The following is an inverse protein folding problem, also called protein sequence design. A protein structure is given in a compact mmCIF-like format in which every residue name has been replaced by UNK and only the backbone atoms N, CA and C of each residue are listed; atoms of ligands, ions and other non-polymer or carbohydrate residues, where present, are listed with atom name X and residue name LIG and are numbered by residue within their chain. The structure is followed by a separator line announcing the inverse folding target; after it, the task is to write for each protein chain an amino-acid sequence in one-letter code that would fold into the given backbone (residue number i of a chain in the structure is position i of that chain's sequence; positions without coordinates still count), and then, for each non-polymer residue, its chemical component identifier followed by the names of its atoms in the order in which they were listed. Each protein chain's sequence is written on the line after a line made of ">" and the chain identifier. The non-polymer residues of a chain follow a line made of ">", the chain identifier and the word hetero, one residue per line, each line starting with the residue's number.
data_IF_169664081165
#
_entry.id   IF_169664081165
#
_cell.length_a   1.000
_cell.length_b   1.000
_cell.length_c   1.000
_cell.angle_alpha   90.00
_cell.angle_beta   90.00
_cell.angle_gamma   90.00
#
_symmetry.space_group_name_H-M   'P 1'
#
loop_
_entity.id
_entity.type
_entity.pdbx_description
1 polymer ?
#
# COMPACT_ATOMS: atom_id res chain seq x y z
N UNK A 1 -27.21 -6.87 -7.67
CA UNK A 1 -27.19 -5.35 -7.23
C UNK A 1 -28.54 -4.59 -7.29
N UNK A 2 -28.00 -4.41 -6.16
CA UNK A 2 -29.07 -3.87 -4.99
C UNK A 2 -29.72 -2.15 -5.36
N UNK A 3 -28.66 -1.31 -5.63
CA UNK A 3 -29.02 0.41 -5.61
C UNK A 3 -28.47 1.04 -4.86
N UNK A 4 -27.52 -0.16 -4.03
CA UNK A 4 -26.95 0.33 -2.76
C UNK A 4 -25.81 1.38 -2.97
N UNK A 5 -25.27 2.37 -1.83
CA UNK A 5 -24.83 3.82 -1.94
C UNK A 5 -23.25 3.09 -2.25
N UNK A 6 -22.29 3.72 -2.74
CA UNK A 6 -20.67 2.98 -2.93
C UNK A 6 -19.93 3.55 -1.66
N UNK A 7 -20.42 2.76 -0.26
CA UNK A 7 -20.19 3.27 0.57
C UNK A 7 -19.43 1.98 0.96
N UNK A 8 -18.68 1.82 2.12
CA UNK A 8 -18.29 0.86 2.64
C UNK A 8 -19.25 -0.18 3.49
N UNK A 9 -20.34 0.49 4.22
CA UNK A 9 -21.58 -0.38 5.01
C UNK A 9 -21.67 -0.91 3.99
N UNK A 10 -22.29 -0.85 2.63
CA UNK A 10 -22.69 -1.59 1.53
C UNK A 10 -22.74 -3.35 1.31
N UNK A 11 -21.30 -3.29 1.85
CA UNK A 11 -20.97 -4.59 1.67
C UNK A 11 -20.77 -5.58 2.20
N UNK A 12 -21.23 -4.73 3.80
CA UNK A 12 -22.10 -5.51 5.11
C UNK A 12 -23.59 -5.75 4.41
N UNK A 13 -24.07 -5.63 3.52
CA UNK A 13 -25.66 -5.48 3.52
C UNK A 13 -26.17 -6.51 3.57
N UNK A 14 -25.52 -8.01 3.03
CA UNK A 14 -25.40 -9.63 3.61
C UNK A 14 -25.61 -10.19 4.32
N UNK A 15 -24.91 -9.17 5.20
CA UNK A 15 -24.89 -9.97 7.03
C UNK A 15 -25.72 -9.25 7.64
N UNK A 16 -26.04 -7.74 7.53
CA UNK A 16 -26.73 -6.71 8.59
C UNK A 16 -27.99 -6.20 7.82
N UNK A 17 -28.37 -6.20 6.59
CA UNK A 17 -29.44 -5.81 5.65
C UNK A 17 -29.59 -4.29 5.64
N UNK A 18 -30.36 -4.13 5.80
CA UNK A 18 -31.52 -2.77 6.56
C UNK A 18 -30.49 -1.77 7.38
N UNK A 19 -30.18 -2.38 8.55
CA UNK A 19 -29.22 -1.78 9.44
C UNK A 19 -27.77 -0.85 9.06
N UNK A 20 -27.38 -1.07 7.64
CA UNK A 20 -26.58 -0.32 7.06
C UNK A 20 -27.38 0.92 6.93
N UNK A 21 -28.34 1.28 7.13
CA UNK A 21 -28.68 2.23 6.93
C UNK A 21 -28.87 3.15 8.29
N UNK A 22 -28.37 2.53 9.56
CA UNK A 22 -28.38 2.99 11.10
C UNK A 22 -27.10 3.57 11.30
N UNK A 23 -27.01 3.63 12.88
CA UNK A 23 -25.77 3.76 13.87
C UNK A 23 -25.07 2.38 13.45
N UNK A 24 -24.76 1.56 12.97
CA UNK A 24 -24.23 0.48 12.72
C UNK A 24 -23.25 0.75 11.16
N UNK A 25 -24.53 1.63 10.33
CA UNK A 25 -23.67 1.75 9.04
C UNK A 25 -22.65 2.73 9.08
N UNK A 26 -23.16 3.49 9.66
CA UNK A 26 -22.09 5.02 10.03
C UNK A 26 -20.77 4.56 10.63
N UNK A 27 -21.14 3.69 11.88
CA UNK A 27 -19.78 3.34 12.38
C UNK A 27 -18.59 2.60 11.51
N UNK A 28 -19.42 1.85 10.74
CA UNK A 28 -18.89 0.95 9.56
C UNK A 28 -17.65 2.37 8.91
N UNK A 29 -18.59 3.42 8.33
CA UNK A 29 -17.83 4.37 7.66
C UNK A 29 -16.51 5.04 8.34
N UNK A 30 -17.30 5.31 9.75
CA UNK A 30 -16.55 6.19 10.25
C UNK A 30 -15.00 5.42 10.51
N UNK A 31 -15.19 4.50 10.89
CA UNK A 31 -13.67 3.37 10.88
C UNK A 31 -13.85 2.88 9.72
N UNK A 32 -13.74 2.70 8.54
CA UNK A 32 -13.16 3.21 7.79
C UNK A 32 -12.33 4.34 6.78
N UNK A 33 -13.42 5.75 7.16
CA UNK A 33 -12.29 6.43 6.56
C UNK A 33 -11.14 6.99 7.92
N UNK A 34 -11.10 7.06 9.13
CA UNK A 34 -9.74 6.62 10.13
C UNK A 34 -8.72 5.60 9.66
N UNK A 35 -9.30 4.50 9.17
CA UNK A 35 -8.28 3.33 8.52
C UNK A 35 -7.83 3.73 7.40
N UNK A 36 -8.45 4.25 6.41
CA UNK A 36 -7.79 5.03 5.28
C UNK A 36 -6.93 6.10 5.18
N UNK A 37 -7.10 7.25 6.45
CA UNK A 37 -6.43 8.41 6.66
C UNK A 37 -5.12 7.86 7.37
N UNK A 38 -4.84 7.13 8.63
CA UNK A 38 -3.69 6.80 9.05
C UNK A 38 -3.15 5.50 8.17
N UNK A 39 -4.09 4.66 7.44
CA UNK A 39 -3.35 4.08 6.26
C UNK A 39 -2.33 5.17 4.97
N UNK A 40 -2.97 5.95 4.74
CA UNK A 40 -2.02 6.74 3.98
C UNK A 40 -1.20 7.59 4.80
N UNK A 41 -1.30 8.14 5.37
CA UNK A 41 -0.72 9.08 6.33
C UNK A 41 0.58 8.02 6.89
N UNK A 42 0.37 6.65 6.89
CA UNK A 42 1.88 5.49 7.07
C UNK A 42 2.36 5.77 6.25
N UNK A 43 2.08 5.54 5.16
CA UNK A 43 2.32 4.96 3.87
C UNK A 43 3.29 6.02 3.47
N UNK A 44 2.46 7.57 2.96
CA UNK A 44 3.28 8.88 2.85
C UNK A 44 4.60 9.18 3.74
N UNK A 45 4.42 8.81 4.80
CA UNK A 45 5.38 9.11 6.01
C UNK A 45 6.90 8.23 6.03
N UNK A 46 6.48 6.84 5.52
CA UNK A 46 7.40 5.95 5.22
C UNK A 46 8.00 6.69 3.76
N UNK A 47 7.50 6.47 2.92
CA UNK A 47 8.10 7.05 1.50
C UNK A 47 8.38 8.56 1.55
N UNK A 48 8.17 9.53 2.28
CA UNK A 48 9.02 10.62 2.36
C UNK A 48 10.48 10.26 3.23
N UNK A 49 10.64 9.38 3.83
CA UNK A 49 11.61 8.83 4.59
C UNK A 49 12.67 8.01 3.47
N UNK A 50 11.99 7.63 2.87
CA UNK A 50 13.22 6.93 1.68
C UNK A 50 13.13 8.13 0.44
N UNK A 51 12.69 8.96 0.23
CA UNK A 51 12.64 10.46 -0.54
C UNK A 51 13.64 11.46 -0.10
N UNK A 52 13.49 11.33 1.06
CA UNK A 52 14.50 12.01 2.08
C UNK A 52 16.11 11.34 2.31
N UNK A 53 15.97 10.04 2.35
CA UNK A 53 17.32 9.41 2.22
C UNK A 53 17.84 9.59 1.03
N UNK A 54 17.11 9.06 -0.47
CA UNK A 54 17.53 9.88 -1.66
C UNK A 54 18.12 10.81 -1.75
N UNK A 55 17.18 11.91 -1.53
CA UNK A 55 18.11 13.39 -1.56
C UNK A 55 19.24 13.48 -0.99
N UNK A 56 19.52 12.94 0.15
CA UNK A 56 20.49 12.79 1.05
C UNK A 56 21.50 12.65 0.17
N UNK A 57 21.50 11.13 0.04
CA UNK A 57 22.76 10.39 -0.82
C UNK A 57 22.59 11.29 -2.40
N UNK A 58 22.27 11.51 -3.06
CA UNK A 58 21.85 12.81 -4.48
C UNK A 58 22.94 13.57 -4.45
N UNK A 59 22.24 14.48 -3.01
CA UNK A 59 22.34 16.29 -3.17
C UNK A 59 22.83 16.56 -1.18
N UNK A 60 23.22 15.74 -0.67
CA UNK A 60 23.44 16.35 0.47
C UNK A 60 22.53 16.80 1.45
N UNK A 61 21.21 16.65 0.70
CA UNK A 61 20.21 17.44 1.63
C UNK A 61 20.30 16.71 3.08
N UNK A 62 19.92 17.14 4.34
CA UNK A 62 19.85 16.95 5.62
C UNK A 62 18.78 15.41 5.92
N UNK A 63 18.95 14.79 6.21
CA UNK A 63 17.83 13.58 7.00
C UNK A 63 17.02 14.16 8.06
N UNK A 64 16.07 15.07 7.96
CA UNK A 64 15.81 15.94 8.95
C UNK A 64 14.01 16.13 9.09
N UNK A 65 13.21 16.10 9.92
CA UNK A 65 12.03 16.25 10.26
C UNK A 65 11.54 17.70 9.04
N UNK A 66 12.52 18.87 9.35
CA UNK A 66 11.97 19.60 8.13
C UNK A 66 11.81 19.60 6.68
N UNK A 67 12.81 19.36 6.20
CA UNK A 67 13.07 18.32 4.96
C UNK A 67 11.76 17.27 4.75
N UNK A 68 11.62 16.46 5.87
CA UNK A 68 10.59 15.50 5.65
C UNK A 68 8.95 16.20 5.53
N UNK A 69 8.80 17.25 6.25
CA UNK A 69 7.63 17.79 6.55
C UNK A 69 7.49 18.77 5.37
N UNK A 70 8.21 19.10 4.48
CA UNK A 70 8.50 19.83 3.29
C UNK A 70 8.15 18.79 2.10
N UNK A 71 8.88 17.69 2.08
CA UNK A 71 8.26 16.87 0.98
C UNK A 71 6.91 16.65 1.43
N UNK A 72 6.66 15.93 2.32
CA UNK A 72 4.96 15.83 2.62
C UNK A 72 3.89 16.84 2.24
N UNK A 73 4.14 18.25 2.51
CA UNK A 73 3.64 19.28 2.00
C UNK A 73 3.54 18.76 0.37
N UNK A 74 4.91 19.25 -0.29
CA UNK A 74 5.23 19.34 -1.72
C UNK A 74 3.94 17.89 -2.19
N UNK A 75 4.25 16.81 -1.85
CA UNK A 75 3.55 15.17 -2.03
C UNK A 75 2.09 15.90 -2.16
N UNK A 76 1.39 16.14 -0.90
CA UNK A 76 -0.02 16.35 -0.64
C UNK A 76 -0.57 16.90 -1.16
N UNK A 77 0.11 18.43 -1.84
CA UNK A 77 -0.14 19.67 -2.64
C UNK A 77 -0.39 19.08 -4.23
N UNK A 78 0.85 17.91 -4.54
CA UNK A 78 0.73 17.23 -5.88
C UNK A 78 -0.67 16.80 -5.99
N UNK A 79 -0.65 16.06 -4.86
CA UNK A 79 -2.09 15.16 -4.59
C UNK A 79 -3.32 15.37 -5.07
N UNK A 80 -2.93 16.46 -4.22
CA UNK A 80 -4.33 17.60 -4.16
C UNK A 80 -4.54 18.36 -5.48
N UNK A 81 -3.77 19.04 -6.53
CA UNK A 81 -3.52 19.13 -7.49
C UNK A 81 -4.63 18.21 -8.47
N UNK A 82 -3.63 16.94 -7.90
CA UNK A 82 -4.56 15.71 -9.23
C UNK A 82 -5.89 15.36 -8.90
N UNK A 83 -6.52 15.26 -7.56
CA UNK A 83 -7.69 14.74 -6.92
C UNK A 83 -8.61 15.98 -7.65
N UNK A 84 -8.28 17.43 -7.30
CA UNK A 84 -9.32 18.51 -8.14
C UNK A 84 -9.21 18.63 -9.40
N UNK A 85 -8.05 17.90 -10.39
CA UNK A 85 -8.24 18.02 -11.62
C UNK A 85 -9.24 16.82 -12.44
N UNK A 86 -9.45 16.00 -11.48
CA UNK A 86 -10.66 15.19 -11.99
C UNK A 86 -9.72 13.69 -11.76
N UNK A 87 -10.97 12.76 -12.03
CA UNK A 87 -10.42 11.45 -12.19
C UNK A 87 -9.74 10.68 -13.22
N UNK A 88 -10.04 11.70 -14.55
CA UNK A 88 -9.24 11.21 -15.91
C UNK A 88 -8.79 12.12 -16.13
N UNK A 89 -8.09 13.20 -15.57
CA UNK A 89 -7.33 14.23 -16.20
C UNK A 89 -6.10 14.19 -15.00
N UNK A 90 -6.25 14.06 -14.14
CA UNK A 90 -5.31 13.75 -12.49
C UNK A 90 -5.11 12.58 -12.91
N UNK A 91 -5.75 11.66 -12.13
CA UNK A 91 -5.23 10.95 -11.19
C UNK A 91 -4.85 9.46 -12.13
N UNK A 92 -6.26 9.20 -13.37
CA UNK A 92 -5.38 8.48 -14.22
C UNK A 92 -4.27 8.92 -14.68
N UNK A 93 -4.13 10.03 -15.30
CA UNK A 93 -2.71 10.41 -16.15
C UNK A 93 -1.39 10.06 -14.95
N UNK A 94 -1.55 10.52 -13.42
CA UNK A 94 -0.66 10.24 -12.53
C UNK A 94 -0.09 8.81 -12.59
N UNK A 95 -1.10 7.99 -12.50
CA UNK A 95 -1.04 6.65 -12.84
C UNK A 95 -0.59 6.39 -13.54
N UNK A 96 -0.79 6.37 -14.63
CA UNK A 96 -0.25 5.84 -16.11
C UNK A 96 1.05 6.86 -16.05
N UNK A 97 1.54 7.87 -15.88
CA UNK A 97 2.91 8.31 -15.52
C UNK A 97 4.07 7.30 -14.75
N UNK A 98 3.24 6.97 -13.42
CA UNK A 98 3.90 6.36 -12.25
C UNK A 98 4.49 5.00 -12.93
N UNK A 99 3.74 3.78 -13.48
CA UNK A 99 3.69 3.23 -14.16
C UNK A 99 4.92 3.06 -14.96
N UNK A 100 4.60 4.38 -16.00
CA UNK A 100 5.83 3.84 -17.69
C UNK A 100 7.03 4.38 -16.91
N UNK A 101 7.41 5.20 -15.67
CA UNK A 101 8.55 5.13 -14.90
C UNK A 101 9.13 4.21 -14.25
N UNK A 102 8.41 3.23 -13.48
CA UNK A 102 8.53 1.92 -13.25
C UNK A 102 8.91 1.16 -14.27
N UNK A 103 8.34 0.83 -15.64
CA UNK A 103 8.75 0.02 -16.25
C UNK A 103 10.41 0.74 -17.09
N UNK A 104 10.46 1.79 -17.29
CA UNK A 104 11.38 2.45 -18.03
C UNK A 104 12.52 1.82 -16.56
N UNK A 105 12.11 2.53 -15.09
CA UNK A 105 13.27 1.98 -14.44
C UNK A 105 13.56 0.64 -14.21
N UNK A 106 12.55 -0.27 -14.55
CA UNK A 106 12.99 -1.54 -14.44
C UNK A 106 13.72 -2.18 -15.65
N UNK A 107 13.48 -1.69 -16.93
CA UNK A 107 14.38 -1.94 -17.63
C UNK A 107 15.70 -1.24 -18.11
N UNK A 108 15.53 -0.28 -17.52
CA UNK A 108 17.19 0.48 -16.77
C UNK A 108 17.96 -0.26 -16.20
N UNK A 109 17.36 -0.62 -15.06
CA UNK A 109 18.42 -1.64 -14.24
C UNK A 109 18.33 -2.99 -15.02
N UNK A 110 17.68 -3.30 -15.65
CA UNK A 110 17.80 -4.86 -16.23
C UNK A 110 18.85 -4.71 -17.12
N UNK A 111 19.27 -3.54 -18.64
CA UNK A 111 19.72 -3.60 -18.97
C UNK A 111 21.01 -3.04 -18.81
N UNK A 112 21.22 -1.78 -17.53
CA UNK A 112 22.73 -1.23 -17.09
C UNK A 112 23.47 -2.28 -15.93
N UNK A 113 22.65 -3.01 -15.95
CA UNK A 113 23.05 -3.81 -14.10
C UNK A 113 23.62 -5.30 -14.75
N UNK A 114 23.84 -5.87 -13.76
CA UNK A 114 24.69 -7.60 -14.36
C UNK A 114 23.22 -8.89 -14.84
N UNK A 115 22.58 -7.68 -15.90
CA UNK A 115 21.58 -8.60 -16.75
C UNK A 115 21.36 -10.45 -16.31
N UNK A 116 22.44 -10.80 -16.69
CA UNK A 116 22.44 -12.72 -16.02
C UNK A 116 22.19 -13.19 -14.89
N UNK A 117 23.11 -12.09 -13.88
CA UNK A 117 22.50 -12.17 -12.61
C UNK A 117 21.13 -12.01 -11.83
N UNK A 118 20.56 -10.65 -12.43
CA UNK A 118 19.30 -10.46 -12.23
C UNK A 118 18.57 -11.78 -12.68
N UNK A 119 18.72 -12.29 -14.09
CA UNK A 119 17.42 -13.08 -14.12
C UNK A 119 17.64 -14.44 -13.69
N UNK A 120 19.45 -14.78 -13.04
CA UNK A 120 19.51 -15.73 -12.86
C UNK A 120 18.97 -16.03 -11.15
N UNK A 121 19.12 -14.68 -10.41
CA UNK A 121 18.85 -14.74 -8.84
C UNK A 121 17.21 -14.74 -8.84
N UNK A 122 16.55 -14.11 -10.17
CA UNK A 122 14.87 -13.87 -9.97
C UNK A 122 14.55 -15.46 -10.36
N UNK A 123 15.03 -16.62 -11.01
CA UNK A 123 14.88 -17.83 -11.28
C UNK A 123 14.90 -18.30 -10.10
N UNK A 124 16.21 -18.45 -9.32
CA UNK A 124 16.46 -19.32 -8.04
C UNK A 124 15.51 -18.62 -7.21
N UNK A 125 14.96 -17.46 -6.60
CA UNK A 125 14.44 -16.80 -5.97
C UNK A 125 12.71 -17.25 -6.21
N UNK A 126 12.23 -17.58 -6.94
CA UNK A 126 11.39 -17.87 -7.43
C UNK A 126 11.16 -19.39 -6.96
N UNK A 127 12.09 -20.69 -7.28
CA UNK A 127 12.22 -21.88 -6.77
C UNK A 127 12.33 -21.84 -5.02
N UNK A 128 13.22 -21.14 -4.59
CA UNK A 128 13.04 -20.65 -3.38
C UNK A 128 11.77 -20.77 -2.55
N UNK A 129 11.25 -19.59 -3.09
CA UNK A 129 9.89 -19.67 -2.32
C UNK A 129 9.10 -20.55 -2.69
N UNK A 130 8.78 -20.71 -4.10
CA UNK A 130 8.14 -22.54 -4.01
C UNK A 130 8.35 -23.00 -3.23
N UNK A 131 9.50 -23.35 -3.06
CA UNK A 131 9.70 -24.89 -2.04
C UNK A 131 9.63 -24.44 -0.49
N UNK A 132 10.00 -23.00 -0.18
CA UNK A 132 9.45 -22.96 1.30
C UNK A 132 8.41 -22.38 1.43
N UNK A 133 7.63 -22.52 0.55
CA UNK A 133 6.03 -21.81 0.79
C UNK A 133 5.55 -22.55 1.94
N UNK A 134 5.62 -23.93 2.14
CA UNK A 134 4.75 -24.56 3.35
C UNK A 134 5.41 -24.03 4.55
N UNK A 135 6.93 -24.27 4.67
CA UNK A 135 7.45 -24.70 6.03
C UNK A 135 7.18 -22.51 6.17
N UNK A 136 7.33 -21.62 5.53
CA UNK A 136 7.04 -20.19 5.75
C UNK A 136 5.55 -20.21 6.30
N UNK A 137 4.27 -20.48 5.58
CA UNK A 137 3.36 -20.36 6.13
C UNK A 137 2.69 -21.04 7.59
N UNK A 138 3.40 -21.94 7.49
CA UNK A 138 3.10 -22.88 8.86
C UNK A 138 4.11 -22.40 10.05
N UNK A 139 5.41 -21.90 10.04
CA UNK A 139 6.30 -21.27 10.56
C UNK A 139 5.74 -20.74 12.14
N UNK A 140 5.41 -20.85 13.05
CA UNK A 140 4.90 -20.05 14.25
C UNK A 140 5.74 -19.77 15.00
N UNK A 141 6.78 -20.21 14.91
CA UNK A 141 8.25 -20.21 16.27
C UNK A 141 7.85 -20.79 17.10
N UNK A 142 6.65 -21.68 17.28
CA UNK A 142 6.69 -22.50 18.44
C UNK A 142 7.45 -22.89 19.49
N UNK A 143 8.87 -23.33 19.17
CA UNK A 143 10.17 -23.82 19.96
C UNK A 143 11.07 -22.90 19.91
N UNK A 144 10.81 -21.40 19.10
CA UNK A 144 11.98 -20.55 19.46
C UNK A 144 11.40 -19.06 19.33
N UNK A 145 10.65 -18.75 20.62
CA UNK A 145 10.16 -17.74 20.88
C UNK A 145 10.71 -16.40 20.20
N UNK A 146 10.16 -15.78 19.85
CA UNK A 146 10.56 -14.24 19.25
C UNK A 146 9.17 -13.65 18.77
N UNK A 147 10.18 -11.98 18.76
CA UNK A 147 9.17 -11.21 18.34
C UNK A 147 8.10 -11.46 16.85
N UNK A 148 8.77 -11.24 16.07
CA UNK A 148 8.05 -11.79 14.61
C UNK A 148 6.66 -11.88 14.04
N UNK A 149 6.11 -12.94 15.02
CA UNK A 149 4.70 -13.31 15.13
C UNK A 149 3.71 -11.70 15.34
N UNK A 150 4.22 -11.44 16.58
CA UNK A 150 3.51 -10.18 17.10
C UNK A 150 3.52 -8.89 16.09
N UNK A 151 5.19 -8.71 15.79
CA UNK A 151 5.27 -7.72 15.18
C UNK A 151 5.23 -7.43 13.59
N UNK A 152 5.13 -8.84 13.11
CA UNK A 152 4.69 -9.17 11.07
C UNK A 152 3.49 -9.55 11.16
N UNK A 153 3.72 -11.22 11.48
CA UNK A 153 2.67 -12.28 11.06
C UNK A 153 1.77 -11.48 11.50
N UNK A 154 0.88 -10.91 12.75
CA UNK A 154 -0.37 -10.36 13.16
C UNK A 154 -0.57 -9.39 12.69
N UNK A 155 0.48 -8.20 12.32
CA UNK A 155 0.01 -6.96 11.79
C UNK A 155 -0.30 -7.03 10.74
N UNK A 156 0.29 -8.06 9.31
CA UNK A 156 -0.07 -8.28 8.43
C UNK A 156 -1.38 -8.84 7.98
N UNK A 157 -1.90 -9.78 9.05
CA UNK A 157 -3.04 -10.72 8.84
C UNK A 157 -3.99 -9.91 8.77
N UNK A 158 -4.07 -8.86 9.92
CA UNK A 158 -5.06 -7.65 10.59
C UNK A 158 -5.35 -6.66 9.58
N UNK A 159 -3.89 -6.19 8.81
CA UNK A 159 -4.55 -5.47 7.96
C UNK A 159 -4.79 -6.10 6.87
N UNK A 160 -4.58 -7.52 6.41
CA UNK A 160 -5.11 -8.07 4.95
C UNK A 160 -7.05 -7.98 5.13
N UNK A 161 -7.13 -8.62 6.14
CA UNK A 161 -8.37 -8.63 6.43
C UNK A 161 -9.01 -7.20 6.37
N UNK A 162 -8.62 -6.26 7.72
CA UNK A 162 -9.22 -4.95 7.39
C UNK A 162 -9.59 -4.35 5.79
N UNK A 163 -8.19 -4.81 5.07
CA UNK A 163 -8.35 -4.38 3.78
C UNK A 163 -8.90 -4.84 2.67
N UNK A 164 -9.28 -6.48 2.50
CA UNK A 164 -9.89 -6.64 2.40
C UNK A 164 -11.51 -6.37 1.04
N UNK A 165 -12.03 -5.53 2.68
CA UNK A 165 -13.48 -5.33 1.93
C UNK A 165 -13.53 -4.20 1.06
N UNK A 166 -12.38 -3.18 1.41
CA UNK A 166 -12.36 -2.17 0.64
C UNK A 166 -11.34 -2.66 -1.12
N UNK A 167 -10.96 -3.55 -1.10
CA UNK A 167 -10.43 -4.17 -2.53
C UNK A 167 -11.45 -4.77 -3.35
N UNK A 168 -12.53 -5.06 -2.52
CA UNK A 168 -13.54 -5.82 -2.88
C UNK A 168 -14.57 -4.97 -3.64
N UNK A 169 -14.78 -4.23 -3.08
CA UNK A 169 -15.63 -2.83 -3.41
C UNK A 169 -15.52 -2.35 -4.26
N UNK A 170 -13.78 -2.03 -4.11
CA UNK A 170 -12.93 -1.17 -5.62
C UNK A 170 -13.28 -2.59 -6.56
N UNK A 171 -13.35 -3.55 -6.89
CA UNK A 171 -13.30 -4.63 -7.86
C UNK A 171 -14.45 -4.94 -8.58
N UNK A 172 -15.64 -4.68 -7.56
CA UNK A 172 -16.87 -5.33 -7.92
C UNK A 172 -17.68 -4.32 -8.97
#
# INVERSE_FOLDING_TARGET
>A
RHDLPLTRRSALYPVIGDKIHGKLGNAVDIFAILGTMFGVATSLGIGVMQVNAGLNYLFGLPVSVLVQVALIAAITCAATVSVVAGLDAGIRRLSELNLLLALLLMVFVLVAGPTVMLLSSLIQNIGMYLSGLVDMTFRIYAYEPNDWIGNWTLFYWAWWISWSPFVGMFIA
#
